data_IF_044995240574
#
_entry.id   IF_044995240574
#
_cell.length_a   1.000
_cell.length_b   1.000
_cell.length_c   1.000
_cell.angle_alpha   90.00
_cell.angle_beta   90.00
_cell.angle_gamma   90.00
#
_symmetry.space_group_name_H-M   'P 1'
#
loop_
_entity.id
_entity.type
_entity.pdbx_description
1 polymer ?
#
# COMPACT_ATOMS: atom_id res chain seq x y z
N UNK A 1 -4.80 5.28 0.24
CA UNK A 1 -3.58 4.78 0.40
C UNK A 1 -3.55 3.58 0.20
N UNK A 2 -2.63 3.11 0.17
CA UNK A 2 -1.92 1.37 0.18
C UNK A 2 -0.74 1.34 1.26
N UNK A 3 -1.39 -0.33 2.09
CA UNK A 3 -0.04 -0.03 2.91
C UNK A 3 0.42 -1.74 2.59
N UNK A 4 1.52 -1.84 3.26
CA UNK A 4 2.57 -3.47 2.69
C UNK A 4 2.51 -3.80 3.71
N UNK A 5 2.61 -4.93 4.38
CA UNK A 5 2.98 -5.90 5.59
C UNK A 5 3.63 -7.11 5.28
N UNK A 6 4.11 -7.28 5.89
CA UNK A 6 5.52 -8.80 5.83
C UNK A 6 4.92 -9.23 6.75
N UNK A 7 4.38 -10.96 6.85
CA UNK A 7 4.35 -12.16 7.98
C UNK A 7 5.40 -13.06 7.65
N UNK A 8 6.41 -13.36 8.29
CA UNK A 8 7.54 -14.08 8.00
C UNK A 8 6.72 -15.61 8.17
N UNK A 9 6.87 -16.54 7.91
CA UNK A 9 6.76 -18.21 7.72
C UNK A 9 6.77 -18.65 9.38
N UNK A 10 6.26 -18.79 10.10
CA UNK A 10 6.20 -19.40 11.35
C UNK A 10 6.07 -18.14 12.71
N UNK A 11 6.47 -16.82 11.89
CA UNK A 11 6.50 -15.26 12.63
C UNK A 11 5.07 -15.62 13.63
N UNK A 12 5.15 -14.99 14.55
CA UNK A 12 3.63 -14.49 15.76
C UNK A 12 3.45 -13.38 15.20
N UNK A 13 3.98 -12.34 14.73
CA UNK A 13 3.52 -10.51 14.39
C UNK A 13 4.00 -10.74 12.90
N UNK A 14 3.02 -9.27 12.31
CA UNK A 14 3.38 -8.74 10.69
C UNK A 14 3.87 -7.78 10.99
N UNK A 15 5.12 -7.16 10.11
CA UNK A 15 5.78 -6.20 9.84
C UNK A 15 5.36 -5.08 9.24
N UNK A 16 5.42 -4.18 9.71
CA UNK A 16 5.11 -2.87 8.64
C UNK A 16 6.17 -2.14 7.61
N UNK A 17 5.73 -2.86 6.53
CA UNK A 17 7.10 -2.66 5.81
C UNK A 17 7.20 -1.00 5.20
N UNK A 18 5.41 -0.57 5.00
CA UNK A 18 5.66 1.13 4.79
C UNK A 18 3.87 1.05 4.35
N UNK A 19 3.65 2.83 4.20
CA UNK A 19 2.70 3.14 4.24
C UNK A 19 2.63 3.97 2.99
N UNK A 20 1.75 3.92 2.19
CA UNK A 20 2.31 5.52 0.31
C UNK A 20 0.94 5.65 0.22
N UNK A 21 0.75 7.24 0.23
CA UNK A 21 -0.25 8.28 0.41
C UNK A 21 0.09 8.28 -0.72
N UNK A 22 -1.89 8.68 -1.56
CA UNK A 22 -1.94 9.14 -2.51
C UNK A 22 -2.94 10.17 -2.19
N UNK A 23 -2.01 11.27 -2.46
CA UNK A 23 -2.87 12.47 -1.87
C UNK A 23 -3.78 14.23 -2.69
N UNK A 24 -2.72 13.70 -3.75
CA UNK A 24 -3.20 14.99 -4.70
C UNK A 24 -4.47 14.20 -6.05
N UNK A 25 -5.66 15.05 -5.70
CA UNK A 25 -6.92 14.37 -6.56
C UNK A 25 -7.57 15.45 -7.04
N UNK A 26 -6.92 16.65 -7.84
CA UNK A 26 -6.84 17.90 -8.56
C UNK A 26 -8.33 18.76 -7.70
N UNK A 27 -7.76 18.94 -6.21
CA UNK A 27 -8.36 20.15 -5.75
C UNK A 27 -8.00 21.34 -5.89
N UNK A 28 -7.66 22.41 -5.94
CA UNK A 28 -7.66 24.00 -5.85
C UNK A 28 -8.49 24.71 -5.47
N UNK A 29 -7.85 26.40 -5.35
CA UNK A 29 -8.65 27.03 -5.26
C UNK A 29 -9.74 27.81 -6.43
N UNK A 30 -9.64 27.09 -7.63
CA UNK A 30 -10.53 27.16 -8.83
C UNK A 30 -11.35 26.41 -8.71
N UNK A 31 -11.79 25.64 -7.85
CA UNK A 31 -12.77 24.13 -7.77
C UNK A 31 -11.99 22.95 -7.43
N UNK A 32 -12.82 22.26 -7.63
CA UNK A 32 -12.73 20.93 -7.52
C UNK A 32 -12.26 20.13 -8.67
N UNK A 33 -11.47 19.38 -8.85
CA UNK A 33 -11.01 18.74 -10.29
C UNK A 33 -10.34 19.68 -11.21
N UNK A 34 -9.83 20.87 -10.68
CA UNK A 34 -9.30 21.42 -11.44
C UNK A 34 -7.66 21.80 -11.19
N UNK A 35 -7.18 21.64 -10.02
CA UNK A 35 -5.98 21.17 -9.99
C UNK A 35 -5.32 20.75 -10.74
N UNK A 36 -3.58 21.16 -11.13
CA UNK A 36 -2.51 20.67 -11.72
C UNK A 36 -2.20 18.68 -11.72
N UNK A 37 -2.52 18.22 -10.90
CA UNK A 37 -2.02 16.63 -9.72
C UNK A 37 -2.81 16.11 -9.56
N UNK A 38 -3.00 14.41 -10.22
CA UNK A 38 -3.81 13.71 -9.34
C UNK A 38 -2.24 12.64 -9.46
N UNK A 39 -2.71 11.55 -8.50
CA UNK A 39 -1.75 10.56 -7.95
C UNK A 39 -2.64 8.98 -7.87
N UNK A 40 -2.03 9.03 -9.46
CA UNK A 40 -2.39 7.11 -9.17
C UNK A 40 -1.79 6.63 -7.68
N UNK A 41 -3.27 5.47 -7.58
CA UNK A 41 -3.59 4.84 -6.69
C UNK A 41 -2.69 3.26 -6.80
N UNK A 42 -0.75 3.72 -7.46
CA UNK A 42 0.13 2.55 -7.73
C UNK A 42 1.43 3.01 -6.81
N UNK A 43 2.12 1.58 -6.58
CA UNK A 43 3.51 1.98 -5.90
C UNK A 43 4.07 0.73 -6.30
N UNK A 44 5.61 1.33 -6.21
CA UNK A 44 6.47 0.09 -6.52
C UNK A 44 7.59 0.50 -5.00
N UNK A 45 7.32 -0.53 -4.52
CA UNK A 45 8.73 -0.47 -2.67
C UNK A 45 9.60 -1.61 -3.43
N UNK A 46 10.70 -1.51 -3.17
CA UNK A 46 11.81 -2.24 -2.42
C UNK A 46 12.50 -2.77 -0.61
N UNK A 47 12.08 -4.34 -0.68
CA UNK A 47 12.65 -3.96 0.71
C UNK A 47 13.54 -5.52 0.19
N UNK A 48 14.68 -6.10 1.58
CA UNK A 48 15.41 -7.49 1.57
C UNK A 48 14.65 -8.22 2.87
N UNK A 49 14.22 -9.22 2.43
CA UNK A 49 13.96 -10.40 3.21
C UNK A 49 14.84 -11.57 3.02
N UNK A 50 15.10 -11.88 4.51
CA UNK A 50 15.83 -12.77 4.83
C UNK A 50 15.52 -14.75 4.78
N UNK A 51 14.35 -14.37 4.84
CA UNK A 51 13.34 -16.01 4.79
C UNK A 51 11.88 -15.18 4.20
N UNK A 52 11.39 -17.07 3.73
CA UNK A 52 9.49 -16.39 2.97
C UNK A 52 8.92 -16.52 4.08
N UNK A 53 7.75 -15.78 3.55
CA UNK A 53 6.42 -15.43 4.32
C UNK A 53 5.60 -14.98 3.40
N UNK A 54 4.48 -13.95 3.97
CA UNK A 54 3.66 -13.65 3.38
C UNK A 54 3.73 -12.00 3.22
N UNK A 55 3.31 -11.46 1.81
CA UNK A 55 2.92 -10.37 1.58
C UNK A 55 1.56 -9.71 2.11
N UNK A 56 0.81 -8.86 2.87
CA UNK A 56 -0.59 -8.42 2.88
C UNK A 56 -0.45 -7.22 2.39
N UNK A 57 -0.99 -6.64 1.11
CA UNK A 57 -1.75 -5.53 0.95
C UNK A 57 -2.85 -5.31 1.70
N UNK A 58 -2.93 -4.01 2.32
CA UNK A 58 -4.06 -2.97 2.73
C UNK A 58 -4.51 -2.11 1.78
N UNK A 59 -5.26 -1.62 1.07
CA UNK A 59 -6.14 -0.64 1.10
C UNK A 59 -7.10 0.32 1.18
N UNK A 60 -7.29 1.49 1.37
CA UNK A 60 -8.33 2.16 1.59
C UNK A 60 -8.97 3.20 0.86
N UNK A 61 -10.32 3.26 0.12
CA UNK A 61 -11.09 4.16 -0.62
C UNK A 61 -11.55 4.76 0.06
N UNK A 62 -11.72 5.96 0.13
CA UNK A 62 -12.54 7.11 0.95
C UNK A 62 -13.77 6.93 0.91
N UNK A 63 -14.60 6.27 0.21
CA UNK A 63 -15.71 6.37 0.32
C UNK A 63 -16.50 4.46 0.39
N UNK A 64 -15.15 3.59 0.10
CA UNK A 64 -15.57 2.05 -0.28
C UNK A 64 -14.77 1.46 0.81
N UNK A 65 -14.14 1.95 2.23
CA UNK A 65 -13.81 1.45 3.07
C UNK A 65 -12.57 0.84 3.02
N UNK A 66 -12.06 -0.22 3.54
CA UNK A 66 -10.93 -0.88 3.09
C UNK A 66 -11.01 -2.19 2.73
N UNK A 67 -9.79 -2.50 1.95
CA UNK A 67 -9.85 -3.75 0.78
C UNK A 67 -8.23 -4.60 1.28
N UNK A 68 -7.93 -5.42 1.29
CA UNK A 68 -7.07 -6.46 1.53
C UNK A 68 -6.58 -7.35 0.20
N UNK A 69 -5.44 -8.12 -0.04
CA UNK A 69 -4.89 -8.82 -0.70
C UNK A 69 -3.79 -9.44 0.17
N UNK A 70 -3.38 -10.79 0.22
CA UNK A 70 -2.15 -11.10 -0.14
C UNK A 70 -1.35 -11.95 -1.15
N UNK A 71 -0.10 -12.67 -0.57
CA UNK A 71 1.14 -13.25 -1.70
C UNK A 71 1.38 -13.48 -1.16
N UNK A 72 2.19 -15.24 -1.53
CA UNK A 72 2.93 -15.92 -0.93
C UNK A 72 4.85 -15.07 -1.57
N UNK A 73 5.62 -14.99 -0.88
CA UNK A 73 7.20 -14.68 -1.60
C UNK A 73 7.69 -16.23 -0.78
N UNK A 74 9.14 -17.06 -1.47
CA UNK A 74 9.71 -17.32 -0.92
C UNK A 74 10.92 -16.64 -1.59
N UNK A 75 12.28 -17.18 -0.74
CA UNK A 75 13.85 -16.44 -0.70
C UNK A 75 14.41 -17.64 -0.83
N UNK A 76 15.45 -17.39 -2.07
CA UNK A 76 16.22 -18.52 -2.43
C UNK A 76 17.32 -18.66 -0.97
#
# INVERSE_FOLDING_TARGET
WISLYFHPEGGKFTYDVGRFEFNAHGESAAGPNQGPVHTHHEVTTSLKLDRPGTLHALALCNIHGLWESSKEISVA
#
